data_IF_083197342618
#
_entry.id   IF_083197342618
#
_cell.length_a   1.000
_cell.length_b   1.000
_cell.length_c   1.000
_cell.angle_alpha   90.00
_cell.angle_beta   90.00
_cell.angle_gamma   90.00
#
_symmetry.space_group_name_H-M   'P 1'
#
loop_
_entity.id
_entity.type
_entity.pdbx_description
1 polymer ?
#
# COMPACT_ATOMS: atom_id res chain seq x y z
N UNK A 1 18.66 -21.42 40.36
CA UNK A 1 18.68 -22.05 38.92
C UNK A 1 17.75 -20.82 38.64
N UNK A 2 18.14 -19.92 37.45
CA UNK A 2 17.88 -19.02 37.01
C UNK A 2 17.34 -19.07 35.28
N UNK A 3 16.05 -18.50 35.25
CA UNK A 3 15.39 -19.33 34.03
C UNK A 3 15.85 -18.59 32.89
N UNK A 4 16.41 -19.41 31.77
CA UNK A 4 17.02 -18.95 30.37
C UNK A 4 16.04 -18.00 29.67
N UNK A 5 16.61 -17.30 29.35
CA UNK A 5 16.06 -15.83 28.26
C UNK A 5 15.73 -15.97 26.56
N UNK A 6 14.75 -17.03 26.57
CA UNK A 6 14.61 -17.08 25.22
C UNK A 6 14.68 -16.03 24.38
N UNK A 7 15.66 -15.19 23.49
CA UNK A 7 15.69 -14.36 22.60
C UNK A 7 15.68 -14.58 21.32
N UNK A 8 13.55 -14.93 20.81
CA UNK A 8 13.63 -15.44 19.21
C UNK A 8 12.48 -14.02 18.53
N UNK A 9 13.69 -13.21 18.44
CA UNK A 9 13.64 -12.21 17.87
C UNK A 9 14.55 -12.41 16.82
N UNK A 10 13.95 -12.47 15.29
CA UNK A 10 14.59 -12.23 13.95
C UNK A 10 15.72 -11.10 13.65
N UNK A 11 17.06 -11.70 13.62
CA UNK A 11 18.01 -9.96 13.14
C UNK A 11 17.45 -9.07 11.88
N UNK A 12 17.56 -8.12 11.93
CA UNK A 12 17.22 -7.00 11.18
C UNK A 12 17.37 -7.39 9.46
N UNK A 13 18.52 -8.11 9.28
CA UNK A 13 18.65 -8.73 7.95
C UNK A 13 17.23 -9.55 7.13
N UNK A 14 16.88 -10.61 8.24
CA UNK A 14 15.62 -11.57 8.04
C UNK A 14 14.19 -10.79 7.84
N UNK A 15 14.14 -9.51 8.94
CA UNK A 15 13.18 -8.47 8.55
C UNK A 15 12.44 -7.97 7.14
N UNK A 16 14.21 -7.34 6.86
CA UNK A 16 13.99 -6.69 5.62
C UNK A 16 13.72 -8.06 4.37
N UNK A 17 14.50 -8.56 4.24
CA UNK A 17 13.76 -10.34 3.29
C UNK A 17 12.47 -10.09 3.07
N UNK A 18 11.88 -10.23 4.56
CA UNK A 18 10.49 -10.99 4.60
C UNK A 18 9.45 -9.40 3.85
N UNK A 19 9.97 -8.53 4.35
CA UNK A 19 9.42 -7.02 3.68
C UNK A 19 9.64 -7.04 2.20
N UNK A 20 10.54 -7.27 1.55
CA UNK A 20 10.85 -7.51 0.46
C UNK A 20 10.13 -8.48 -0.44
N UNK A 21 10.18 -9.60 -0.09
CA UNK A 21 9.01 -10.83 -0.40
C UNK A 21 8.18 -10.67 -0.21
N UNK A 22 7.44 -10.08 0.64
CA UNK A 22 5.75 -9.53 1.02
C UNK A 22 5.48 -8.72 -0.35
N UNK A 23 6.47 -7.48 -0.07
CA UNK A 23 6.05 -6.19 -1.46
C UNK A 23 5.81 -6.95 -3.26
N UNK A 24 6.64 -8.07 -2.92
CA UNK A 24 7.08 -8.71 -4.40
C UNK A 24 5.32 -9.19 -4.60
N UNK A 25 5.15 -10.36 -3.93
CA UNK A 25 3.82 -10.57 -3.44
C UNK A 25 2.73 -10.04 -4.21
N UNK A 26 2.42 -9.27 -3.19
CA UNK A 26 1.64 -7.95 -3.45
C UNK A 26 1.64 -6.78 -4.70
N UNK A 27 2.87 -6.88 -4.93
CA UNK A 27 2.97 -6.13 -6.47
C UNK A 27 1.98 -7.61 -7.33
N UNK A 28 2.79 -8.45 -7.76
CA UNK A 28 2.02 -9.59 -8.79
C UNK A 28 0.66 -9.54 -8.42
N UNK A 29 0.36 -9.85 -7.07
CA UNK A 29 -1.39 -10.06 -6.91
C UNK A 29 -2.06 -8.55 -7.48
N UNK A 30 -1.73 -7.25 -7.15
CA UNK A 30 -2.23 -6.20 -7.92
C UNK A 30 -1.86 -6.17 -9.28
N UNK A 31 -1.03 -6.76 -9.61
CA UNK A 31 -0.55 -6.74 -11.18
C UNK A 31 -2.13 -7.77 -11.95
N UNK A 32 -1.79 -8.95 -11.61
CA UNK A 32 -2.59 -9.96 -11.80
C UNK A 32 -4.38 -9.32 -11.81
N UNK A 33 -4.64 -8.56 -10.72
CA UNK A 33 -6.07 -8.00 -10.75
C UNK A 33 -6.01 -6.84 -11.64
N UNK A 34 -5.46 -6.13 -11.72
CA UNK A 34 -5.28 -5.23 -12.74
C UNK A 34 -5.48 -5.84 -14.50
N UNK A 35 -4.78 -6.51 -14.48
CA UNK A 35 -5.38 -7.17 -15.76
C UNK A 35 -6.13 -8.25 -16.08
N UNK A 36 -7.03 -8.84 -14.93
CA UNK A 36 -8.50 -9.45 -15.08
C UNK A 36 -9.43 -8.42 -14.62
N UNK A 37 -9.30 -7.42 -14.58
CA UNK A 37 -10.42 -6.45 -14.50
C UNK A 37 -10.89 -6.02 -15.80
N UNK A 38 -11.74 -5.87 -16.30
CA UNK A 38 -12.14 -5.40 -17.59
C UNK A 38 -12.31 -3.68 -17.29
N UNK A 39 -11.71 -3.36 -19.03
CA UNK A 39 -11.60 -2.07 -19.20
C UNK A 39 -12.67 -1.22 -18.45
N UNK A 40 -12.10 -0.30 -17.64
CA UNK A 40 -13.08 0.47 -16.38
C UNK A 40 -13.74 1.63 -18.22
N UNK A 41 -15.00 1.72 -18.19
CA UNK A 41 -15.78 2.59 -19.29
C UNK A 41 -14.52 3.94 -19.06
N UNK A 42 -14.41 4.88 -20.25
CA UNK A 42 -14.20 6.16 -19.91
C UNK A 42 -15.17 6.40 -19.40
N UNK A 43 -14.83 7.26 -17.78
CA UNK A 43 -15.37 8.04 -16.99
C UNK A 43 -15.26 9.53 -17.37
N UNK A 44 -16.44 10.41 -17.34
CA UNK A 44 -15.57 11.87 -17.80
C UNK A 44 -14.74 12.25 -16.89
N UNK A 45 -13.84 12.79 -17.66
CA UNK A 45 -12.49 12.95 -17.39
C UNK A 45 -12.70 14.73 -16.45
N UNK A 46 -12.22 14.25 -15.00
CA UNK A 46 -12.47 15.50 -13.73
C UNK A 46 -11.92 16.68 -14.50
N UNK A 47 -12.67 17.77 -14.52
CA UNK A 47 -12.12 19.17 -14.19
C UNK A 47 -11.27 19.83 -13.49
N UNK A 48 -10.21 19.86 -13.04
CA UNK A 48 -9.93 20.62 -12.07
C UNK A 48 -10.06 19.93 -10.51
N UNK A 49 -10.28 18.50 -10.99
CA UNK A 49 -10.56 17.59 -9.59
C UNK A 49 -8.77 17.02 -9.19
N UNK A 50 -8.57 16.66 -8.13
CA UNK A 50 -7.32 16.02 -7.65
C UNK A 50 -7.24 14.53 -8.59
N UNK A 51 -5.85 14.76 -8.49
CA UNK A 51 -5.83 13.42 -9.75
C UNK A 51 -6.02 11.97 -8.68
N UNK A 52 -6.74 11.08 -9.16
CA UNK A 52 -7.03 9.99 -8.32
C UNK A 52 -8.51 9.87 -8.04
N UNK A 53 -8.94 8.53 -7.04
CA UNK A 53 -9.66 8.20 -6.45
C UNK A 53 -10.15 9.20 -5.60
N UNK A 54 -11.19 9.66 -5.34
CA UNK A 54 -12.02 10.46 -4.44
C UNK A 54 -10.98 10.43 -2.88
N UNK A 55 -10.99 11.10 -2.27
CA UNK A 55 -9.98 10.84 -1.07
C UNK A 55 -10.60 11.29 0.21
N UNK A 56 -12.07 11.48 0.03
CA UNK A 56 -13.27 11.19 1.24
C UNK A 56 -13.19 9.17 0.85
N UNK A 57 -13.00 8.66 -0.19
CA UNK A 57 -13.25 7.11 -0.31
C UNK A 57 -12.33 6.58 -0.27
N UNK A 58 -10.88 7.14 -0.34
CA UNK A 58 -10.10 6.00 0.14
C UNK A 58 -8.63 6.62 0.56
N UNK A 59 -8.82 7.56 1.66
CA UNK A 59 -8.22 8.02 2.60
C UNK A 59 -7.02 8.58 2.27
N UNK A 60 -7.15 9.42 1.14
CA UNK A 60 -5.93 10.35 0.39
C UNK A 60 -5.97 12.24 0.64
N UNK A 61 -6.40 12.07 2.05
CA UNK A 61 -6.45 13.26 2.39
C UNK A 61 -5.09 14.12 2.31
N UNK A 62 -4.04 13.64 2.22
CA UNK A 62 -2.70 14.36 2.19
C UNK A 62 -2.25 14.31 0.94
N UNK A 63 -1.60 16.07 0.98
CA UNK A 63 -1.45 17.27 -0.11
C UNK A 63 0.10 17.15 -0.01
N UNK A 64 1.11 16.93 0.06
CA UNK A 64 2.66 17.24 0.26
C UNK A 64 2.61 17.25 1.69
N UNK A 65 2.38 16.31 2.26
CA UNK A 65 2.53 16.01 3.56
C UNK A 65 1.40 17.02 4.70
N UNK A 66 0.27 17.26 4.44
CA UNK A 66 -0.44 18.27 4.86
C UNK A 66 -1.90 17.48 4.99
N UNK A 67 -2.61 17.27 6.09
CA UNK A 67 -3.85 16.75 6.08
C UNK A 67 -4.66 17.49 5.90
N UNK A 68 -5.41 17.85 4.15
CA UNK A 68 -6.09 19.35 3.96
C UNK A 68 -7.85 18.78 4.16
N UNK A 69 -8.50 19.21 5.21
CA UNK A 69 -9.85 18.94 5.15
C UNK A 69 -10.87 20.01 4.50
N UNK A 70 -10.79 20.77 3.26
CA UNK A 70 -11.31 21.59 2.58
C UNK A 70 -11.19 21.44 1.00
#
# INVERSE_FOLDING_TARGET
MAPAKNSKTPGKVEIQKRIRDAGARARAEADARRAAQPSEKPLPKEVNGQKGPEPTRYGDWEKKGIISDF
#
